data_IF_060754361988
#
_entry.id   IF_060754361988
#
_cell.length_a   1.000
_cell.length_b   1.000
_cell.length_c   1.000
_cell.angle_alpha   90.00
_cell.angle_beta   90.00
_cell.angle_gamma   90.00
#
_symmetry.space_group_name_H-M   'P 1'
#
loop_
_entity.id
_entity.type
_entity.pdbx_description
1 polymer ?
#
# COMPACT_ATOMS: atom_id res chain seq x y z
N UNK A 1 5.43 55.37 -7.75
CA UNK A 1 5.08 54.25 -6.73
C UNK A 1 5.49 52.58 -7.53
N UNK A 2 6.50 52.29 -7.38
CA UNK A 2 6.82 51.34 -7.44
C UNK A 2 6.16 49.88 -6.69
N UNK A 3 4.96 49.03 -6.77
CA UNK A 3 4.94 48.37 -6.25
C UNK A 3 5.52 47.40 -5.96
N UNK A 4 6.21 46.71 -4.51
CA UNK A 4 7.37 46.07 -4.17
C UNK A 4 6.55 44.65 -4.24
N UNK A 5 6.91 44.02 -5.27
CA UNK A 5 5.56 43.17 -5.36
C UNK A 5 6.85 42.35 -4.26
N UNK A 6 6.34 41.51 -3.36
CA UNK A 6 7.13 40.72 -2.31
C UNK A 6 7.17 39.43 -2.86
N UNK A 7 8.06 38.83 -3.65
CA UNK A 7 8.51 37.66 -4.22
C UNK A 7 8.82 36.66 -2.84
N UNK A 8 8.15 35.18 -2.43
CA UNK A 8 8.02 34.60 -1.74
C UNK A 8 9.26 33.60 -2.39
N UNK A 9 10.40 33.94 -1.52
CA UNK A 9 11.21 32.99 -2.01
C UNK A 9 11.34 31.80 -1.19
N UNK A 10 10.90 30.67 -2.20
CA UNK A 10 11.16 29.19 -1.17
C UNK A 10 12.32 28.87 -1.80
N UNK A 11 13.05 27.51 -0.75
CA UNK A 11 13.85 27.23 -0.75
C UNK A 11 14.21 26.57 -2.43
N UNK A 12 15.56 26.48 -2.82
CA UNK A 12 16.22 26.01 -4.34
C UNK A 12 15.44 24.43 -4.39
N UNK A 13 15.15 24.25 -5.68
CA UNK A 13 14.46 22.80 -5.88
C UNK A 13 15.88 22.12 -5.83
N UNK A 14 15.81 20.81 -6.07
CA UNK A 14 17.05 20.07 -5.91
C UNK A 14 17.12 19.56 -7.48
N UNK A 15 16.31 19.99 -7.81
CA UNK A 15 17.20 19.82 -9.67
C UNK A 15 16.40 21.02 -10.12
N UNK A 16 17.60 21.68 -10.90
CA UNK A 16 17.62 23.16 -11.60
C UNK A 16 16.46 22.65 -13.18
N UNK A 17 15.95 23.74 -13.46
CA UNK A 17 14.69 23.61 -14.21
C UNK A 17 15.46 23.18 -15.59
N UNK A 18 14.72 22.00 -16.02
CA UNK A 18 15.45 21.03 -17.60
C UNK A 18 16.45 20.82 -16.57
N UNK A 19 17.17 20.26 -15.87
CA UNK A 19 18.11 19.16 -15.46
C UNK A 19 17.56 17.98 -14.59
N UNK A 20 16.41 18.24 -14.35
CA UNK A 20 15.65 16.72 -13.36
C UNK A 20 16.05 15.40 -14.60
N UNK A 21 15.94 14.21 -14.03
CA UNK A 21 16.12 13.12 -14.64
C UNK A 21 14.81 12.68 -15.16
N UNK A 22 15.02 12.42 -16.66
CA UNK A 22 14.05 12.12 -17.51
C UNK A 22 13.62 10.69 -16.81
N UNK A 23 12.09 10.15 -17.22
CA UNK A 23 11.48 9.14 -17.40
C UNK A 23 11.71 8.25 -18.22
N UNK A 24 13.44 7.52 -17.71
CA UNK A 24 13.28 6.66 -19.03
C UNK A 24 12.22 5.21 -19.31
N UNK A 25 12.24 5.16 -18.07
CA UNK A 25 11.07 3.99 -17.49
C UNK A 25 9.68 3.82 -17.30
N UNK A 26 8.83 3.19 -17.78
CA UNK A 26 7.44 3.16 -17.25
C UNK A 26 7.18 2.96 -15.88
N UNK A 27 7.04 3.83 -14.73
CA UNK A 27 6.41 3.10 -13.57
C UNK A 27 5.25 2.64 -13.93
N UNK A 28 5.25 1.00 -13.91
CA UNK A 28 3.90 0.45 -14.26
C UNK A 28 3.34 0.03 -12.38
N UNK A 29 1.90 0.77 -12.13
CA UNK A 29 1.62 0.03 -10.79
C UNK A 29 1.19 -1.76 -12.00
N UNK A 30 1.35 -2.56 -11.21
CA UNK A 30 0.72 -4.00 -11.62
C UNK A 30 -0.61 -3.95 -11.48
N UNK A 31 -1.17 -3.55 -12.51
CA UNK A 31 -2.48 -4.02 -12.79
C UNK A 31 -3.49 -4.06 -11.32
N UNK A 32 -3.92 -3.27 -10.35
CA UNK A 32 -3.76 -3.46 -8.72
C UNK A 32 -5.41 -3.20 -9.04
N UNK A 33 -6.42 -2.40 -10.05
CA UNK A 33 -7.72 -2.23 -10.67
C UNK A 33 -8.07 -3.61 -10.52
N UNK A 34 -7.03 -4.52 -11.45
CA UNK A 34 -8.02 -5.79 -12.17
C UNK A 34 -7.48 -6.95 -11.05
N UNK A 35 -6.54 -6.88 -10.49
CA UNK A 35 -6.24 -7.59 -9.27
C UNK A 35 -7.43 -7.25 -8.10
N UNK A 36 -7.76 -6.15 -7.62
CA UNK A 36 -8.84 -6.20 -6.80
C UNK A 36 -10.30 -6.65 -7.14
N UNK A 37 -10.34 -6.51 -8.58
CA UNK A 37 -11.61 -7.25 -9.22
C UNK A 37 -11.60 -8.69 -9.27
N UNK A 38 -10.54 -9.30 -9.24
CA UNK A 38 -10.41 -10.82 -9.54
C UNK A 38 -11.23 -11.00 -7.55
N UNK A 39 -10.32 -10.15 -7.04
CA UNK A 39 -10.53 -11.11 -5.58
C UNK A 39 -11.82 -10.44 -4.99
N UNK A 40 -12.54 -9.23 -5.37
CA UNK A 40 -14.08 -9.31 -5.65
C UNK A 40 -14.79 -10.14 -6.17
N UNK A 41 -14.35 -10.86 -7.34
CA UNK A 41 -14.96 -12.13 -7.74
C UNK A 41 -14.74 -13.42 -6.99
N UNK A 42 -13.92 -13.69 -6.88
CA UNK A 42 -13.31 -14.43 -5.78
C UNK A 42 -13.54 -14.65 -4.50
N UNK A 43 -13.96 -13.95 -3.59
CA UNK A 43 -14.65 -13.74 -2.24
C UNK A 43 -15.93 -13.43 -2.20
N UNK A 44 -16.68 -14.16 -1.01
CA UNK A 44 -18.21 -14.10 -1.08
C UNK A 44 -18.39 -12.47 -0.34
N UNK A 45 -19.22 -12.47 -0.89
CA UNK A 45 -19.76 -10.84 -0.39
C UNK A 45 -19.53 -10.68 1.52
N UNK A 46 -19.89 -11.96 2.53
CA UNK A 46 -19.65 -11.64 3.93
C UNK A 46 -17.88 -10.94 4.14
N UNK A 47 -17.17 -11.65 3.13
CA UNK A 47 -15.98 -11.83 3.44
C UNK A 47 -15.50 -10.30 2.93
N UNK A 48 -16.32 -9.88 1.85
CA UNK A 48 -15.62 -8.43 0.66
C UNK A 48 -16.49 -7.17 1.95
N UNK A 49 -16.98 -7.37 2.63
CA UNK A 49 -18.12 -6.43 3.10
C UNK A 49 -17.12 -6.19 4.85
N UNK A 50 -16.70 -7.54 5.10
CA UNK A 50 -15.41 -7.74 6.66
C UNK A 50 -14.06 -6.69 5.87
N UNK A 51 -13.68 -6.94 4.83
CA UNK A 51 -12.36 -6.05 4.45
C UNK A 51 -12.77 -5.06 4.39
N UNK A 52 -13.48 -4.50 3.98
CA UNK A 52 -13.94 -3.09 3.64
C UNK A 52 -14.54 -2.16 5.34
N UNK A 53 -14.19 -3.02 6.56
CA UNK A 53 -14.08 -2.91 7.84
C UNK A 53 -12.49 -2.59 8.44
N UNK A 54 -11.93 -2.90 7.25
CA UNK A 54 -10.30 -3.22 7.97
C UNK A 54 -9.46 -2.63 7.84
N UNK A 55 -8.73 -2.19 8.83
CA UNK A 55 -7.75 -0.84 8.19
C UNK A 55 -6.88 -1.01 6.78
N UNK A 56 -7.03 -2.03 5.68
CA UNK A 56 -7.13 -1.47 4.53
C UNK A 56 -7.87 -1.13 3.80
N UNK A 57 -9.21 -0.78 4.19
CA UNK A 57 -10.79 -0.27 3.61
C UNK A 57 -10.01 0.62 2.39
N UNK A 58 -8.86 1.51 2.61
CA UNK A 58 -9.31 2.65 1.81
C UNK A 58 -8.72 1.90 0.72
N UNK A 59 -7.69 1.05 0.51
CA UNK A 59 -7.36 0.21 -1.23
C UNK A 59 -8.55 -0.51 -1.70
N UNK A 60 -9.73 -0.41 -1.40
CA UNK A 60 -11.08 -1.10 -1.60
C UNK A 60 -11.79 0.07 -2.17
N UNK A 61 -11.77 1.19 -1.23
CA UNK A 61 -12.11 2.65 -2.15
C UNK A 61 -11.11 3.21 -2.93
N UNK A 62 -10.13 3.28 -2.69
CA UNK A 62 -9.57 3.45 -4.32
C UNK A 62 -9.76 2.62 -5.50
N UNK A 63 -9.90 1.27 -5.33
CA UNK A 63 -10.57 0.32 -6.29
C UNK A 63 -11.95 0.76 -6.74
N UNK A 64 -12.51 0.98 -5.52
CA UNK A 64 -14.32 1.39 -6.76
C UNK A 64 -14.56 2.70 -6.99
N UNK A 65 -13.44 3.54 -6.25
CA UNK A 65 -13.74 4.96 -7.10
C UNK A 65 -12.69 5.46 -8.05
N UNK A 66 -12.60 3.69 -9.10
CA UNK A 66 -11.91 3.51 -10.64
C UNK A 66 -10.19 4.42 -10.15
N UNK A 67 -9.90 4.28 -9.33
CA UNK A 67 -8.74 4.80 -8.98
C UNK A 67 -7.42 4.77 -10.07
N UNK A 68 -6.89 5.65 -11.00
CA UNK A 68 -5.97 5.37 -11.95
C UNK A 68 -4.75 5.80 -11.19
N UNK A 69 -3.68 5.05 -11.33
CA UNK A 69 -1.88 5.31 -11.01
C UNK A 69 -1.37 6.42 -12.29
N UNK A 70 -0.64 7.67 -11.43
CA UNK A 70 -0.23 8.20 -12.80
C UNK A 70 0.81 8.60 -12.76
N UNK A 71 1.71 7.18 -13.48
CA UNK A 71 3.52 7.62 -13.55
C UNK A 71 4.17 9.11 -13.04
N UNK A 72 3.22 9.50 -14.31
CA UNK A 72 3.36 11.00 -14.58
C UNK A 72 3.26 12.22 -13.97
N UNK A 73 2.53 12.47 -13.05
CA UNK A 73 1.75 12.99 -12.28
C UNK A 73 3.43 12.53 -11.08
N UNK A 74 3.10 11.24 -10.43
CA UNK A 74 4.09 10.97 -9.49
C UNK A 74 5.68 11.61 -9.97
N UNK A 75 5.95 11.28 -11.39
CA UNK A 75 7.36 11.62 -11.98
C UNK A 75 7.76 13.58 -11.52
N UNK A 76 6.52 14.07 -12.32
CA UNK A 76 6.26 15.63 -11.66
C UNK A 76 6.50 15.92 -10.74
N UNK A 77 5.50 15.58 -9.33
CA UNK A 77 5.77 15.77 -8.03
C UNK A 77 7.46 15.53 -8.10
N UNK A 78 7.77 14.37 -8.13
CA UNK A 78 9.22 14.07 -7.73
C UNK A 78 10.26 14.76 -8.33
N UNK A 79 10.28 15.34 -9.63
CA UNK A 79 11.12 16.23 -10.47
C UNK A 79 10.94 18.21 -10.13
N UNK A 80 10.29 18.06 -9.14
CA UNK A 80 9.49 19.43 -8.41
C UNK A 80 10.62 20.05 -7.21
N UNK A 81 11.29 18.87 -6.40
CA UNK A 81 11.25 18.94 -5.57
C UNK A 81 11.42 20.12 -4.48
N UNK A 82 11.88 20.35 -3.51
CA UNK A 82 12.98 21.66 -2.77
C UNK A 82 13.51 20.89 -2.02
N UNK A 83 14.22 21.37 -2.13
CA UNK A 83 15.89 20.96 -1.44
C UNK A 83 15.74 21.56 0.25
N UNK A 84 14.80 20.25 0.98
CA UNK A 84 15.32 20.16 2.33
C UNK A 84 15.99 19.41 3.06
N UNK A 85 16.44 19.21 4.28
CA UNK A 85 16.96 18.66 5.15
C UNK A 85 16.15 17.83 5.82
N UNK A 86 15.03 17.20 5.60
CA UNK A 86 14.33 16.44 6.23
C UNK A 86 14.02 15.09 5.60
N UNK A 87 14.38 14.39 6.04
CA UNK A 87 13.87 12.72 5.21
C UNK A 87 12.87 11.77 5.22
N UNK A 88 11.81 12.63 6.29
CA UNK A 88 10.32 12.36 6.51
C UNK A 88 9.07 13.03 5.67
N UNK A 89 9.61 13.87 4.90
CA UNK A 89 8.94 14.84 4.34
C UNK A 89 9.18 14.91 2.65
N UNK A 90 8.36 15.19 2.09
CA UNK A 90 8.86 15.89 0.31
C UNK A 90 8.23 17.29 0.39
N UNK A 91 9.06 18.13 -0.19
CA UNK A 91 7.74 19.27 -0.38
C UNK A 91 8.32 19.49 -2.04
N UNK A 92 7.21 19.84 -2.71
CA UNK A 92 7.23 20.46 -4.30
C UNK A 92 6.52 21.07 -4.34
N UNK A 93 7.41 22.53 -5.06
CA UNK A 93 6.74 23.75 -5.48
C UNK A 93 6.05 22.97 -6.87
N UNK A 94 4.69 22.94 -6.98
CA UNK A 94 3.90 22.89 -8.17
C UNK A 94 2.87 24.32 -9.01
N UNK A 95 3.00 24.89 -9.85
CA UNK A 95 2.06 25.63 -9.73
C UNK A 95 2.74 26.98 -9.12
N UNK A 96 3.92 26.76 -8.56
CA UNK A 96 4.22 28.02 -7.72
C UNK A 96 4.02 28.09 -6.10
N UNK A 97 3.28 26.86 -6.07
CA UNK A 97 2.55 26.69 -4.71
C UNK A 97 3.19 25.13 -4.00
N UNK A 98 3.85 25.54 -3.18
CA UNK A 98 4.42 24.28 -2.09
C UNK A 98 3.20 23.27 -1.72
N UNK A 99 3.72 22.38 -2.20
CA UNK A 99 2.82 21.11 -1.97
C UNK A 99 3.83 19.84 -0.92
N UNK A 100 3.28 19.74 0.29
CA UNK A 100 4.37 18.58 1.15
C UNK A 100 3.43 17.28 0.89
N UNK A 101 4.12 16.31 1.13
CA UNK A 101 3.79 15.16 1.30
C UNK A 101 5.01 14.60 2.59
N UNK A 102 4.30 14.05 3.38
CA UNK A 102 4.87 13.85 4.85
C UNK A 102 4.00 12.51 5.23
N UNK A 103 4.19 11.28 6.55
CA UNK A 103 3.63 10.40 7.11
C UNK A 103 2.34 11.00 7.35
N UNK A 104 2.47 12.27 7.69
CA UNK A 104 1.09 12.99 8.32
C UNK A 104 -0.09 13.00 7.44
N UNK A 105 0.28 13.75 6.02
CA UNK A 105 -0.60 13.27 4.79
C UNK A 105 -1.16 12.59 4.56
N UNK A 106 -0.18 11.11 4.40
CA UNK A 106 -0.25 10.30 4.04
C UNK A 106 -1.04 9.37 5.03
N UNK A 107 -1.10 9.47 6.36
CA UNK A 107 -2.13 8.69 7.28
C UNK A 107 -3.32 9.55 7.01
N UNK A 108 -3.61 10.71 6.57
CA UNK A 108 -5.08 11.52 6.98
C UNK A 108 -5.69 11.18 5.60
N UNK A 109 -4.42 11.02 4.33
CA UNK A 109 -5.76 10.68 3.10
C UNK A 109 -5.93 9.39 3.04
N UNK A 110 -4.63 8.10 3.62
CA UNK A 110 -5.30 6.93 3.66
C UNK A 110 -5.81 6.09 4.58
N UNK A 111 -6.48 7.10 5.98
CA UNK A 111 -6.30 6.57 7.15
C UNK A 111 -5.76 5.50 7.70
N UNK A 112 -4.32 5.02 7.16
CA UNK A 112 -3.36 3.66 7.51
C UNK A 112 -3.05 4.33 9.19
N UNK A 113 -2.76 3.14 10.41
CA UNK A 113 -1.66 3.46 10.80
C UNK A 113 -0.84 3.89 10.56
N UNK A 114 -0.07 5.14 10.97
CA UNK A 114 1.27 5.44 10.71
C UNK A 114 2.00 5.79 12.18
N UNK A 115 1.26 5.45 13.47
CA UNK A 115 1.40 5.59 14.93
C UNK A 115 2.84 4.70 15.08
N UNK A 116 3.84 5.30 16.01
CA UNK A 116 4.83 4.26 15.78
C UNK A 116 4.42 2.74 16.91
N UNK A 117 4.82 1.55 16.10
CA UNK A 117 4.46 0.30 17.02
C UNK A 117 5.37 0.48 18.50
N UNK A 118 4.26 -0.06 19.34
CA UNK A 118 4.10 -0.45 20.40
C UNK A 118 5.62 -1.63 20.93
N UNK A 119 6.36 -1.50 21.05
CA UNK A 119 7.76 -2.18 20.85
C UNK A 119 7.52 -3.48 21.85
N UNK A 120 6.44 -3.59 22.81
CA UNK A 120 5.93 -4.50 23.55
C UNK A 120 5.12 -5.53 23.03
N UNK A 121 4.88 -5.36 21.41
CA UNK A 121 4.08 -6.45 20.29
C UNK A 121 5.13 -7.76 20.18
N UNK A 122 4.89 -8.63 20.23
CA UNK A 122 5.21 -9.84 19.40
C UNK A 122 4.31 -9.89 17.85
N UNK A 123 5.02 -10.08 17.18
CA UNK A 123 4.64 -10.07 15.95
C UNK A 123 4.80 -11.47 15.32
N UNK A 124 6.08 -12.28 16.07
CA UNK A 124 6.10 -13.59 15.99
C UNK A 124 5.10 -14.95 15.96
N UNK A 125 3.63 -14.79 15.16
CA UNK A 125 2.46 -15.69 15.33
C UNK A 125 3.39 -16.67 14.65
N UNK A 126 2.96 -17.66 15.52
CA UNK A 126 2.87 -19.43 15.16
C UNK A 126 1.95 -19.61 13.97
N UNK A 127 2.70 -19.43 12.25
CA UNK A 127 1.53 -19.91 11.05
C UNK A 127 2.07 -21.30 10.50
N UNK A 128 2.94 -22.19 10.69
CA UNK A 128 2.86 -23.70 10.25
C UNK A 128 1.63 -24.40 9.81
N UNK A 129 0.95 -24.32 10.98
CA UNK A 129 -0.71 -24.99 10.70
C UNK A 129 -1.19 -24.47 9.52
N UNK A 130 -1.41 -23.52 9.68
CA UNK A 130 -1.93 -22.34 8.67
C UNK A 130 -1.39 -22.70 7.71
N UNK A 131 -0.33 -22.50 6.94
CA UNK A 131 0.44 -22.46 5.62
C UNK A 131 0.31 -23.90 5.27
N UNK A 132 0.36 -25.10 6.12
CA UNK A 132 -0.05 -26.51 6.08
C UNK A 132 -1.70 -26.77 5.49
N UNK A 133 -2.26 -26.11 5.96
CA UNK A 133 -4.01 -26.09 5.76
C UNK A 133 -3.91 -25.89 4.39
N UNK A 134 -3.64 -24.40 4.10
CA UNK A 134 -3.34 -23.96 2.76
C UNK A 134 -2.52 -24.52 1.78
N UNK A 135 -1.80 -25.94 1.98
CA UNK A 135 -1.45 -26.34 1.02
C UNK A 135 -0.40 -25.04 0.57
N UNK A 136 0.21 -24.37 1.18
CA UNK A 136 1.48 -23.51 1.16
C UNK A 136 2.69 -23.94 1.25
N UNK A 137 3.41 -24.69 0.37
CA UNK A 137 4.91 -25.03 0.17
C UNK A 137 5.80 -24.73 0.76
N UNK A 138 5.76 -23.66 1.72
CA UNK A 138 7.25 -23.03 2.04
C UNK A 138 6.93 -22.08 3.72
N UNK A 139 7.93 -21.95 4.53
CA UNK A 139 8.61 -22.00 5.51
C UNK A 139 8.61 -20.66 6.14
N UNK A 140 9.65 -20.46 4.92
CA UNK A 140 11.02 -19.63 4.77
C UNK A 140 10.11 -17.80 4.41
N UNK A 141 8.75 -18.03 3.52
CA UNK A 141 8.49 -16.59 3.07
C UNK A 141 6.75 -16.82 2.97
N UNK A 142 6.31 -15.95 2.62
CA UNK A 142 4.96 -16.09 2.99
C UNK A 142 4.71 -16.36 1.55
N UNK A 143 3.25 -16.57 0.96
CA UNK A 143 2.32 -16.73 -0.29
C UNK A 143 2.91 -16.21 -1.34
N UNK A 144 2.57 -16.73 -2.19
CA UNK A 144 2.35 -16.04 -4.15
C UNK A 144 0.68 -15.86 -3.88
N UNK A 145 0.74 -14.39 -4.71
CA UNK A 145 -0.52 -13.85 -5.09
C UNK A 145 -1.61 -15.01 -5.99
N UNK A 146 -0.51 -15.67 -6.70
CA UNK A 146 -1.30 -16.35 -7.92
C UNK A 146 -1.70 -18.22 -6.37
N UNK A 147 -0.59 -18.84 -5.69
CA UNK A 147 -1.03 -19.61 -4.79
C UNK A 147 -2.83 -18.69 -4.22
N UNK A 148 -2.70 -17.82 -3.52
CA UNK A 148 -3.58 -17.10 -3.04
C UNK A 148 -5.41 -16.96 -3.80
N UNK A 149 -4.77 -16.64 -4.73
CA UNK A 149 -6.19 -16.38 -5.72
C UNK A 149 -6.71 -18.37 -6.38
N UNK A 150 -5.88 -19.48 -6.56
CA UNK A 150 -5.83 -20.80 -6.24
C UNK A 150 -6.64 -21.05 -4.97
N UNK A 151 -6.32 -20.52 -4.01
CA UNK A 151 -7.04 -20.74 -2.81
C UNK A 151 -8.78 -20.26 -2.58
N UNK A 152 -8.94 -19.26 -3.24
CA UNK A 152 -9.90 -18.72 -3.32
C UNK A 152 -11.33 -19.56 -3.82
N UNK A 153 -10.73 -20.60 -5.16
CA UNK A 153 -11.47 -21.48 -5.37
C UNK A 153 -12.16 -22.43 -4.60
N UNK A 154 -11.18 -22.99 -3.83
CA UNK A 154 -11.72 -23.69 -2.44
C UNK A 154 -11.73 -23.39 -1.10
N UNK A 155 -12.01 -21.93 -1.21
CA UNK A 155 -12.45 -21.19 0.34
C UNK A 155 -14.14 -21.49 0.50
N UNK A 156 -15.03 -21.81 -0.11
CA UNK A 156 -16.24 -22.30 -0.13
C UNK A 156 -16.43 -23.33 1.46
N UNK A 157 -15.41 -23.44 2.19
CA UNK A 157 -15.22 -25.18 2.67
C UNK A 157 -14.94 -24.48 4.00
N UNK A 158 -14.49 -23.13 3.94
CA UNK A 158 -13.75 -22.88 5.26
C UNK A 158 -14.59 -22.25 5.95
N UNK A 159 -13.80 -21.81 7.10
CA UNK A 159 -14.66 -20.55 7.68
C UNK A 159 -14.59 -19.00 7.54
N UNK A 160 -15.49 -18.32 8.09
CA UNK A 160 -15.15 -16.72 7.76
C UNK A 160 -14.24 -16.19 7.71
N UNK A 161 -13.46 -16.29 9.17
CA UNK A 161 -12.23 -15.84 9.95
C UNK A 161 -11.18 -16.32 8.88
N UNK A 162 -11.24 -17.72 8.41
CA UNK A 162 -10.04 -18.09 7.85
C UNK A 162 -10.16 -17.66 5.98
N UNK A 163 -11.28 -17.06 5.53
CA UNK A 163 -11.32 -16.33 4.36
C UNK A 163 -10.84 -14.76 4.36
N UNK A 164 -11.56 -14.47 5.32
CA UNK A 164 -10.95 -13.21 5.50
C UNK A 164 -9.44 -12.81 5.69
N UNK A 165 -8.55 -14.30 6.77
CA UNK A 165 -7.04 -14.13 6.62
C UNK A 165 -6.72 -13.75 5.13
N UNK A 166 -7.37 -15.06 4.19
CA UNK A 166 -6.99 -14.76 2.70
C UNK A 166 -6.83 -13.98 1.80
N UNK A 167 -8.47 -13.44 2.51
CA UNK A 167 -8.30 -11.70 1.47
C UNK A 167 -7.87 -11.07 2.22
N UNK A 168 -7.18 -10.46 3.45
CA UNK A 168 -6.17 -9.77 3.95
C UNK A 168 -4.91 -10.37 3.44
N UNK A 169 -4.28 -11.46 2.83
CA UNK A 169 -2.95 -11.65 2.38
C UNK A 169 -3.01 -11.15 1.19
N UNK A 170 -4.05 -11.44 0.35
CA UNK A 170 -4.42 -11.07 -1.18
C UNK A 170 -4.24 -9.23 -1.17
N UNK A 171 -4.82 -8.56 -0.28
CA UNK A 171 -4.83 -7.12 -0.02
C UNK A 171 -3.18 -6.90 0.00
N UNK A 172 -2.63 -7.06 1.24
CA UNK A 172 -1.26 -6.79 0.82
C UNK A 172 -0.60 -7.20 0.08
N UNK A 173 -0.81 -8.69 -0.59
CA UNK A 173 -0.04 -8.61 -1.92
C UNK A 173 0.06 -7.73 -2.91
N UNK A 174 -1.47 -7.10 -3.36
CA UNK A 174 -1.78 -6.06 -4.01
C UNK A 174 -1.53 -4.88 -3.80
N UNK A 175 -1.79 -4.11 -2.30
CA UNK A 175 -2.11 -3.11 -2.37
C UNK A 175 -0.87 -2.49 -1.72
N UNK A 176 -0.44 -3.22 -0.77
CA UNK A 176 0.64 -2.75 0.37
C UNK A 176 2.04 -2.81 -0.79
N UNK A 177 2.44 -4.01 -0.82
CA UNK A 177 3.25 -4.57 -0.98
C UNK A 177 3.86 -4.12 -2.88
N UNK A 178 2.40 -3.88 -3.95
CA UNK A 178 2.71 -4.26 -4.96
C UNK A 178 3.35 -5.21 -5.45
N UNK A 179 3.28 -6.57 -4.87
CA UNK A 179 4.15 -7.62 -5.56
C UNK A 179 3.55 -7.96 -7.41
N UNK A 180 4.89 -7.93 -7.47
CA UNK A 180 4.59 -8.89 -9.44
C UNK A 180 3.60 -10.60 -8.95
N UNK A 181 4.05 -11.01 -10.03
CA UNK A 181 3.02 -12.79 -10.01
C UNK A 181 3.91 -13.56 -9.38
N UNK A 182 4.77 -13.42 -9.71
CA UNK A 182 6.43 -14.62 -8.67
C UNK A 182 6.69 -13.64 -7.71
N UNK A 183 6.19 -12.82 -7.22
CA UNK A 183 6.96 -12.31 -5.91
C UNK A 183 6.19 -12.77 -4.93
N UNK A 184 6.90 -12.94 -3.47
CA UNK A 184 5.90 -13.90 -2.39
C UNK A 184 6.06 -12.50 -1.16
N UNK A 185 4.59 -12.86 -0.28
CA UNK A 185 4.49 -11.57 0.76
C UNK A 185 5.66 -11.83 1.60
N UNK A 186 6.21 -10.76 2.21
CA UNK A 186 7.22 -10.87 3.26
C UNK A 186 6.62 -11.49 4.35
N UNK A 187 7.34 -13.01 4.74
CA UNK A 187 6.80 -13.60 5.56
C UNK A 187 6.34 -12.98 7.19
N UNK A 188 6.77 -11.65 7.78
CA UNK A 188 6.77 -11.03 8.43
C UNK A 188 5.26 -10.21 8.65
N UNK A 189 4.86 -9.86 7.18
CA UNK A 189 3.65 -9.01 6.95
C UNK A 189 2.47 -10.33 6.98
N UNK A 190 2.66 -11.55 6.25
CA UNK A 190 2.24 -12.56 6.11
C UNK A 190 1.45 -12.92 7.31
N UNK A 191 2.55 -12.87 8.27
CA UNK A 191 2.15 -13.65 9.94
C UNK A 191 1.15 -12.97 10.41
N UNK A 192 1.33 -11.39 10.14
CA UNK A 192 0.56 -10.49 10.93
C UNK A 192 -1.03 -10.97 10.85
N UNK A 193 -1.38 -11.46 9.46
CA UNK A 193 -3.09 -11.78 9.05
C UNK A 193 -3.19 -12.69 10.45
N UNK A 194 -2.65 -13.37 10.91
CA UNK A 194 -3.23 -14.22 11.55
C UNK A 194 -4.09 -14.09 13.11
N UNK A 195 -3.37 -13.05 13.12
CA UNK A 195 -4.01 -12.29 14.63
C UNK A 195 -4.64 -10.84 14.39
N UNK A 196 -5.84 -11.05 14.42
CA UNK A 196 -6.93 -9.49 13.63
C UNK A 196 -6.75 -8.38 14.54
N UNK A 197 -6.21 -8.65 15.94
CA UNK A 197 -5.97 -7.55 16.83
C UNK A 197 -4.84 -6.72 16.19
N UNK A 198 -3.94 -7.60 15.96
CA UNK A 198 -2.45 -7.40 15.40
C UNK A 198 -2.28 -6.62 14.13
N UNK A 199 -3.02 -6.97 13.23
CA UNK A 199 -3.57 -6.61 11.99
C UNK A 199 -4.24 -5.51 11.87
N UNK A 200 -5.02 -5.19 12.68
CA UNK A 200 -6.02 -3.71 12.90
C UNK A 200 -4.71 -2.51 13.13
N UNK A 201 -4.00 -3.02 13.93
CA UNK A 201 -3.09 -1.75 14.52
C UNK A 201 -1.49 -1.94 14.09
N UNK A 202 -1.45 -2.69 13.20
CA UNK A 202 -0.41 -2.63 12.46
C UNK A 202 -0.04 -1.38 11.54
N UNK A 203 1.32 -0.84 11.47
CA UNK A 203 1.84 -0.27 10.71
C UNK A 203 1.75 -0.49 9.20
N UNK A 204 0.53 0.05 8.15
CA UNK A 204 0.09 -0.21 6.91
C UNK A 204 0.94 0.74 6.32
N UNK A 205 1.34 1.72 6.82
CA UNK A 205 2.02 3.34 6.11
C UNK A 205 3.32 3.39 6.24
#
# INVERSE_FOLDING_TARGET
MASSSNVIKYLPRLYEEGKSPLQHRSMNHNCFRSKIGLLKEGLSLDVWDELKKSSLEVFIKFAELQYTWSAQKVHYFLTHQLGINNNHEIWSLIDGRPIRFSLHEFAHVTCLNCDLIDPSYNFDVDHKEFWKEMNIGTTSDGPLFTELLKLMEFSNTWSKEKRVMVGRLCLLSVCVHGLHHGSRIPLSSAKIVLDPVIFEKYLWG
#
